data_IF_758540121686
#
_entry.id   IF_758540121686
#
_cell.length_a   1.000
_cell.length_b   1.000
_cell.length_c   1.000
_cell.angle_alpha   90.00
_cell.angle_beta   90.00
_cell.angle_gamma   90.00
#
_symmetry.space_group_name_H-M   'P 1'
#
loop_
_entity.id
_entity.type
_entity.pdbx_description
1 polymer ?
#
# COMPACT_ATOMS: atom_id res chain seq x y z
N UNK A 1 38.61 -40.39 -16.71
CA UNK A 1 37.51 -40.47 -16.48
C UNK A 1 36.81 -40.58 -15.32
N UNK A 2 37.58 -40.83 -13.92
CA UNK A 2 36.53 -40.98 -12.62
C UNK A 2 36.67 -39.37 -12.08
N UNK A 3 37.06 -39.02 -12.85
CA UNK A 3 36.73 -37.14 -12.35
C UNK A 3 35.65 -36.97 -12.41
N UNK A 4 35.27 -36.88 -13.90
CA UNK A 4 33.83 -36.41 -14.65
C UNK A 4 32.49 -36.93 -13.94
N UNK A 5 32.85 -38.21 -13.85
CA UNK A 5 31.40 -39.35 -13.56
C UNK A 5 31.10 -38.69 -11.50
N UNK A 6 32.38 -38.56 -10.94
CA UNK A 6 31.69 -37.63 -9.69
C UNK A 6 31.36 -36.35 -9.86
N UNK A 7 31.69 -35.49 -10.71
CA UNK A 7 31.14 -33.98 -10.81
C UNK A 7 29.24 -34.51 -11.22
N UNK A 8 29.40 -35.53 -11.95
CA UNK A 8 28.11 -35.94 -12.67
C UNK A 8 27.14 -36.31 -11.41
N UNK A 9 27.71 -37.05 -10.69
CA UNK A 9 27.04 -37.90 -9.45
C UNK A 9 26.42 -36.32 -8.37
N UNK A 10 27.59 -35.72 -8.25
CA UNK A 10 27.54 -34.48 -7.49
C UNK A 10 26.07 -33.72 -8.04
N UNK A 11 26.54 -32.97 -9.22
CA UNK A 11 25.39 -31.97 -9.95
C UNK A 11 24.02 -33.10 -10.06
N UNK A 12 23.70 -34.29 -10.30
CA UNK A 12 22.60 -34.94 -9.90
C UNK A 12 21.80 -34.81 -8.56
N UNK A 13 22.39 -35.18 -7.70
CA UNK A 13 22.22 -35.25 -6.44
C UNK A 13 21.80 -33.59 -6.23
N UNK A 14 22.67 -32.65 -6.55
CA UNK A 14 21.78 -31.23 -6.22
C UNK A 14 20.91 -30.89 -7.52
N UNK A 15 20.43 -31.15 -7.98
CA UNK A 15 19.21 -31.10 -8.95
C UNK A 15 17.98 -31.70 -8.44
N UNK A 16 18.73 -33.09 -7.84
CA UNK A 16 17.53 -33.16 -7.31
C UNK A 16 16.99 -33.06 -5.86
N UNK A 17 18.16 -32.32 -5.24
CA UNK A 17 17.73 -31.74 -4.06
C UNK A 17 17.19 -30.59 -4.17
N UNK A 18 17.39 -29.61 -4.88
CA UNK A 18 16.61 -27.99 -5.77
C UNK A 18 14.92 -28.74 -6.14
N UNK A 19 14.76 -30.08 -6.93
CA UNK A 19 13.64 -30.16 -7.22
C UNK A 19 13.00 -30.52 -5.71
N UNK A 20 13.38 -31.47 -4.91
CA UNK A 20 12.62 -31.61 -3.56
C UNK A 20 12.35 -30.73 -3.05
N UNK A 21 13.09 -29.82 -2.73
CA UNK A 21 13.10 -28.22 -2.17
C UNK A 21 11.64 -27.62 -3.07
N UNK A 22 11.86 -27.65 -4.31
CA UNK A 22 10.56 -27.00 -4.89
C UNK A 22 9.56 -27.73 -5.24
N UNK A 23 8.98 -28.81 -4.72
CA UNK A 23 7.93 -29.65 -4.38
C UNK A 23 7.35 -29.22 -2.79
N UNK A 24 8.58 -30.18 -1.84
CA UNK A 24 8.11 -30.15 -0.90
C UNK A 24 7.78 -28.22 0.04
N UNK A 25 8.15 -27.55 -0.39
CA UNK A 25 7.92 -26.00 0.38
C UNK A 25 6.61 -25.83 -0.10
N UNK A 26 6.01 -26.10 -1.32
CA UNK A 26 4.49 -25.36 -1.96
C UNK A 26 3.90 -26.35 -0.70
N UNK A 27 4.18 -27.10 -0.94
CA UNK A 27 3.16 -28.84 -0.22
C UNK A 27 2.84 -28.12 1.46
N UNK A 28 3.84 -27.80 1.93
CA UNK A 28 3.87 -27.20 3.48
C UNK A 28 2.83 -25.82 3.27
N UNK A 29 3.21 -25.39 2.21
CA UNK A 29 1.99 -24.61 1.99
C UNK A 29 0.75 -24.04 1.17
N UNK A 30 0.27 -25.63 1.03
CA UNK A 30 -0.56 -26.05 0.56
C UNK A 30 -1.09 -25.01 -0.75
N UNK A 31 -0.31 -25.14 -1.87
CA UNK A 31 -0.13 -24.67 -3.04
C UNK A 31 0.60 -25.74 -3.85
N UNK A 32 -1.07 -26.26 -4.63
CA UNK A 32 -0.40 -27.25 -5.11
C UNK A 32 -0.53 -27.35 -6.52
N UNK A 33 -0.58 -26.14 -7.34
CA UNK A 33 -0.50 -25.64 -9.04
C UNK A 33 0.35 -25.59 -9.47
N UNK A 34 0.65 -26.91 -10.59
CA UNK A 34 1.65 -26.66 -11.48
C UNK A 34 2.03 -26.03 -12.39
N UNK A 35 1.18 -25.20 -12.59
CA UNK A 35 1.34 -23.66 -13.24
C UNK A 35 2.44 -22.75 -12.75
N UNK A 36 2.72 -22.46 -11.29
CA UNK A 36 4.21 -21.89 -11.15
C UNK A 36 4.89 -22.81 -10.47
N UNK A 37 5.15 -24.11 -11.08
CA UNK A 37 6.46 -24.84 -10.76
C UNK A 37 7.34 -24.32 -11.22
N UNK A 38 7.30 -23.19 -12.41
CA UNK A 38 9.05 -22.98 -13.22
C UNK A 38 9.56 -21.72 -12.05
N UNK A 39 8.52 -20.80 -12.00
CA UNK A 39 8.92 -19.57 -11.10
C UNK A 39 8.99 -20.36 -10.21
N UNK A 40 8.38 -21.16 -9.32
CA UNK A 40 9.05 -21.36 -8.08
C UNK A 40 10.04 -22.14 -7.73
N UNK A 41 10.57 -22.91 -9.00
CA UNK A 41 11.90 -23.99 -9.22
C UNK A 41 13.07 -22.27 -9.30
N UNK A 42 12.40 -21.52 -9.81
CA UNK A 42 13.37 -20.36 -9.84
C UNK A 42 13.31 -19.36 -8.67
N UNK A 43 12.41 -19.21 -8.00
CA UNK A 43 12.43 -18.69 -6.67
C UNK A 43 13.03 -19.65 -5.61
N UNK A 44 13.19 -21.03 -5.53
CA UNK A 44 14.22 -21.96 -4.60
C UNK A 44 15.17 -21.69 -4.61
N UNK A 45 16.02 -21.44 -6.40
CA UNK A 45 17.07 -21.09 -6.67
C UNK A 45 17.70 -19.72 -6.13
N UNK A 46 17.04 -18.70 -6.37
CA UNK A 46 17.21 -17.47 -5.73
C UNK A 46 17.33 -17.54 -4.11
N UNK A 47 16.15 -18.25 -3.74
CA UNK A 47 16.27 -18.03 -2.37
C UNK A 47 17.19 -19.43 -1.72
N UNK A 48 17.49 -20.10 -2.27
CA UNK A 48 18.60 -21.32 -1.83
C UNK A 48 19.83 -20.12 -0.92
N UNK A 49 20.38 -18.82 -1.11
CA UNK A 49 21.17 -18.09 -0.63
C UNK A 49 20.57 -17.47 0.85
N UNK A 50 19.60 -17.19 1.10
CA UNK A 50 18.87 -16.86 2.02
C UNK A 50 17.69 -17.72 2.49
N UNK A 51 17.93 -19.23 2.26
CA UNK A 51 17.16 -20.33 3.16
C UNK A 51 18.48 -20.42 4.34
N UNK A 52 19.54 -20.14 5.01
CA UNK A 52 20.38 -20.29 5.65
C UNK A 52 20.64 -19.75 6.54
N UNK A 53 20.30 -18.06 6.24
CA UNK A 53 19.86 -17.58 7.32
C UNK A 53 19.18 -17.32 8.51
N UNK A 54 19.77 -17.29 9.54
CA UNK A 54 18.62 -17.54 10.78
C UNK A 54 17.72 -16.33 10.84
N UNK A 55 16.19 -17.09 11.55
CA UNK A 55 15.03 -15.69 10.99
C UNK A 55 15.38 -14.63 12.17
N UNK A 56 16.60 -14.30 13.20
CA UNK A 56 17.29 -13.24 14.08
C UNK A 56 18.21 -12.04 13.07
N UNK A 57 18.22 -12.40 11.91
CA UNK A 57 18.72 -11.59 11.26
C UNK A 57 18.14 -11.13 9.98
N UNK A 58 16.70 -11.30 9.68
CA UNK A 58 15.51 -10.32 8.97
C UNK A 58 16.02 -9.26 8.81
N UNK A 59 16.17 -8.49 10.16
CA UNK A 59 16.55 -7.16 9.67
C UNK A 59 17.24 -6.70 8.68
N UNK A 60 17.92 -7.75 7.99
CA UNK A 60 19.76 -7.43 7.12
C UNK A 60 18.87 -7.91 5.21
N UNK A 61 17.61 -8.12 4.93
CA UNK A 61 16.94 -8.80 3.96
C UNK A 61 16.97 -6.86 2.96
N UNK A 62 16.99 -7.28 1.68
CA UNK A 62 16.84 -5.94 0.82
C UNK A 62 15.12 -5.77 0.89
N UNK A 63 14.42 -4.16 0.73
CA UNK A 63 13.05 -4.00 0.75
C UNK A 63 12.61 -4.88 -0.51
N UNK A 64 13.33 -4.72 -1.51
CA UNK A 64 12.63 -5.75 -3.06
C UNK A 64 12.47 -7.03 -2.71
N UNK A 65 13.47 -7.72 -1.68
CA UNK A 65 13.94 -8.69 -1.24
C UNK A 65 12.06 -9.46 -0.37
N UNK A 66 11.85 -8.33 0.66
CA UNK A 66 10.46 -8.41 1.49
C UNK A 66 8.83 -8.64 0.28
N UNK A 67 9.21 -7.46 -0.53
CA UNK A 67 8.26 -6.73 -1.57
C UNK A 67 7.92 -8.03 -2.02
N UNK A 68 9.14 -8.93 -3.10
CA UNK A 68 8.95 -10.07 -3.84
C UNK A 68 8.39 -11.39 -3.01
N UNK A 69 8.96 -11.41 -2.12
CA UNK A 69 8.52 -12.62 -0.85
C UNK A 69 6.70 -12.73 -0.58
N UNK A 70 6.30 -11.34 0.25
CA UNK A 70 5.36 -10.81 0.50
C UNK A 70 3.69 -11.23 -0.94
N UNK A 71 4.40 -10.78 -2.08
CA UNK A 71 3.83 -11.18 -3.60
C UNK A 71 3.61 -12.63 -3.34
N UNK A 72 4.50 -13.72 -3.26
CA UNK A 72 4.49 -15.35 -4.02
C UNK A 72 3.72 -15.72 -2.46
N UNK A 73 3.95 -15.13 -1.22
CA UNK A 73 3.19 -15.94 0.26
C UNK A 73 1.29 -15.68 -0.18
N UNK A 74 1.39 -15.00 -1.06
CA UNK A 74 -0.66 -14.54 -1.54
C UNK A 74 -1.16 -16.19 -1.74
N UNK A 75 -1.85 -16.35 -1.12
CA UNK A 75 -2.87 -17.95 -0.48
C UNK A 75 -3.79 -17.89 -1.53
N UNK A 76 -4.21 -17.97 -2.62
CA UNK A 76 -5.34 -17.70 -3.38
C UNK A 76 -6.33 -18.92 -2.00
N UNK A 77 -7.91 -18.14 -2.02
CA UNK A 77 -8.69 -18.21 -0.78
C UNK A 77 -9.41 -19.30 -1.50
N UNK A 78 -9.11 -20.52 -1.21
CA UNK A 78 -8.96 -21.89 -2.10
C UNK A 78 -10.74 -22.42 -1.78
N UNK A 79 -11.05 -22.25 -0.72
CA UNK A 79 -12.87 -22.46 0.54
C UNK A 79 -12.87 -20.72 0.92
N UNK A 80 -14.49 -20.92 -0.27
CA UNK A 80 -14.96 -19.88 0.88
C UNK A 80 -16.31 -20.64 1.58
N UNK A 81 -15.95 -20.62 3.04
CA UNK A 81 -16.66 -20.83 4.10
C UNK A 81 -17.82 -20.26 3.96
N UNK A 82 -18.87 -20.34 3.60
CA UNK A 82 -20.00 -19.59 4.01
C UNK A 82 -20.91 -19.57 5.47
N UNK A 83 -19.92 -19.95 5.90
CA UNK A 83 -20.62 -20.00 7.93
C UNK A 83 -19.74 -18.49 8.10
N UNK A 84 -18.56 -18.38 7.48
CA UNK A 84 -17.95 -16.56 7.60
C UNK A 84 -18.64 -16.10 7.80
N UNK A 85 -19.13 -14.92 8.30
CA UNK A 85 -19.58 -13.45 8.27
C UNK A 85 -18.25 -12.61 7.65
N UNK A 86 -19.15 -12.32 6.74
CA UNK A 86 -17.60 -11.18 6.07
C UNK A 86 -17.55 -10.03 6.26
N UNK A 87 -18.68 -9.60 7.40
CA UNK A 87 -18.18 -8.37 7.80
C UNK A 87 -17.09 -8.48 9.14
N UNK A 88 -17.58 -9.34 9.59
CA UNK A 88 -16.31 -9.59 11.13
C UNK A 88 -15.29 -10.39 10.36
N UNK A 89 -14.79 -10.83 9.46
CA UNK A 89 -13.74 -10.93 8.19
C UNK A 89 -12.92 -9.82 8.08
N UNK A 90 -13.60 -9.18 7.11
CA UNK A 90 -13.14 -7.36 6.76
C UNK A 90 -12.51 -6.85 8.29
N UNK A 91 -13.52 -7.11 9.44
CA UNK A 91 -12.79 -6.01 10.47
C UNK A 91 -11.66 -6.46 11.25
N UNK A 92 -11.32 -7.86 11.19
CA UNK A 92 -10.22 -8.71 11.62
C UNK A 92 -9.11 -8.13 10.14
N UNK A 93 -8.91 -8.15 9.22
CA UNK A 93 -7.89 -7.95 8.34
C UNK A 93 -7.82 -6.24 8.41
N UNK A 94 -9.13 -5.35 8.82
CA UNK A 94 -8.37 -4.56 8.68
C UNK A 94 -7.67 -3.58 10.14
N UNK A 95 -8.03 -4.57 10.91
CA UNK A 95 -7.50 -4.49 11.96
C UNK A 95 -5.89 -5.01 11.84
N UNK A 96 -5.80 -6.24 11.52
CA UNK A 96 -4.06 -6.56 11.63
C UNK A 96 -3.45 -5.54 10.02
N UNK A 97 -4.24 -5.12 9.25
CA UNK A 97 -3.54 -4.27 8.39
C UNK A 97 -2.67 -2.73 9.39
N UNK A 98 -4.12 -2.32 10.49
CA UNK A 98 -3.91 -1.24 11.08
C UNK A 98 -2.47 -1.44 12.16
N UNK A 99 -2.44 -2.85 12.78
CA UNK A 99 -1.05 -3.00 13.28
C UNK A 99 0.27 -3.31 12.92
N UNK A 100 0.33 -3.03 11.64
CA UNK A 100 1.22 -3.84 10.52
C UNK A 100 1.95 -1.75 10.20
N UNK A 101 2.07 -1.06 10.94
CA UNK A 101 2.35 0.44 10.67
C UNK A 101 3.95 0.20 10.34
N UNK A 102 4.59 0.18 9.76
CA UNK A 102 5.61 -0.20 8.86
C UNK A 102 6.93 1.05 8.88
N UNK A 103 6.15 2.22 8.85
CA UNK A 103 7.05 3.54 9.78
C UNK A 103 7.12 4.13 10.90
N UNK A 104 7.64 4.41 12.06
CA UNK A 104 7.75 5.00 12.99
C UNK A 104 7.21 6.42 12.49
N UNK A 105 6.21 7.22 13.43
CA UNK A 105 5.83 8.48 13.17
C UNK A 105 7.12 9.31 13.78
N UNK A 106 8.02 10.37 12.99
CA UNK A 106 8.70 11.48 13.91
C UNK A 106 7.80 11.98 14.92
N UNK A 107 8.35 12.27 16.16
CA UNK A 107 8.06 12.68 17.58
C UNK A 107 7.91 14.28 17.41
N UNK A 108 7.62 15.34 16.54
CA UNK A 108 7.62 16.23 16.09
C UNK A 108 6.47 16.47 15.16
N UNK A 109 6.06 15.31 14.25
CA UNK A 109 5.21 15.87 13.63
C UNK A 109 3.45 15.49 14.54
N UNK A 110 3.04 17.15 14.29
CA UNK A 110 1.49 16.73 14.15
C UNK A 110 0.03 16.68 13.33
N UNK A 111 -0.57 15.99 13.93
CA UNK A 111 -1.46 14.96 13.19
C UNK A 111 -2.65 15.75 13.91
N UNK A 112 -3.93 16.65 13.46
CA UNK A 112 -5.05 17.50 14.25
C UNK A 112 -6.08 16.54 12.75
N UNK A 113 -6.92 16.20 13.71
CA UNK A 113 -8.17 15.78 13.10
C UNK A 113 -9.78 16.78 12.85
N UNK A 114 -9.80 16.56 11.82
CA UNK A 114 -11.38 17.46 10.93
C UNK A 114 -12.11 16.57 10.21
N UNK A 115 -13.43 17.29 10.90
CA UNK A 115 -14.40 16.86 10.09
C UNK A 115 -15.01 17.45 8.46
N UNK A 116 -14.29 17.49 7.72
CA UNK A 116 -14.66 18.58 6.63
C UNK A 116 -15.64 18.46 5.92
N UNK A 117 -16.94 19.19 6.13
CA UNK A 117 -18.11 19.45 5.18
C UNK A 117 -18.22 20.30 3.80
N UNK A 118 -18.38 19.56 3.07
CA UNK A 118 -19.11 20.47 1.54
C UNK A 118 -20.55 19.92 1.15
N UNK A 119 -21.43 20.48 1.40
CA UNK A 119 -23.17 20.57 1.29
C UNK A 119 -23.63 19.78 1.95
N UNK A 120 -23.18 19.45 3.40
CA UNK A 120 -23.81 18.46 4.34
C UNK A 120 -23.21 17.26 3.92
N UNK A 121 -22.30 17.24 2.63
CA UNK A 121 -21.41 15.61 2.57
C UNK A 121 -19.94 15.69 3.59
N UNK A 122 -20.31 15.36 4.71
CA UNK A 122 -19.28 15.00 6.14
C UNK A 122 -17.91 13.74 5.80
N UNK A 123 -16.48 14.32 5.36
CA UNK A 123 -15.78 13.43 5.23
C UNK A 123 -14.84 13.33 6.36
N UNK A 124 -14.64 12.55 6.98
CA UNK A 124 -13.29 12.92 8.29
C UNK A 124 -11.83 12.97 8.14
N UNK A 125 -11.06 13.55 7.73
CA UNK A 125 -9.72 13.98 7.86
C UNK A 125 -8.61 14.30 8.49
N UNK A 126 -7.50 14.39 8.49
CA UNK A 126 -6.40 14.49 9.56
C UNK A 126 -5.14 15.42 8.74
N UNK A 127 -5.09 16.40 9.26
CA UNK A 127 -4.16 17.95 8.61
C UNK A 127 -2.84 16.78 9.51
N UNK A 128 -1.66 16.94 8.73
CA UNK A 128 -0.17 16.39 9.39
C UNK A 128 0.75 17.66 8.95
N UNK A 129 1.50 17.89 9.72
CA UNK A 129 2.28 18.85 9.96
C UNK A 129 3.62 18.37 10.29
N UNK A 130 5.03 18.18 9.53
CA UNK A 130 6.72 18.16 10.24
C UNK A 130 6.78 19.60 10.74
N UNK A 131 6.99 20.51 11.67
CA UNK A 131 7.49 21.37 11.92
C UNK A 131 8.97 21.77 11.63
N UNK A 132 9.23 22.53 10.79
CA UNK A 132 10.86 22.46 10.47
C UNK A 132 11.00 23.69 11.13
N UNK A 133 12.25 23.86 11.28
CA UNK A 133 13.12 25.01 11.88
C UNK A 133 13.64 26.00 11.04
N UNK A 134 13.62 25.62 9.96
CA UNK A 134 14.28 26.64 8.43
C UNK A 134 13.01 26.99 8.07
N UNK A 135 11.94 26.90 8.17
CA UNK A 135 10.85 27.67 7.44
C UNK A 135 10.25 28.40 8.26
N UNK A 136 10.89 30.22 8.25
CA UNK A 136 9.72 31.53 8.89
C UNK A 136 8.39 31.08 8.14
N UNK A 137 8.03 30.63 7.08
CA UNK A 137 6.58 31.15 6.71
C UNK A 137 5.75 29.29 6.46
N UNK A 138 4.78 29.60 7.39
CA UNK A 138 3.50 28.18 6.86
C UNK A 138 4.29 27.89 5.46
N UNK A 139 4.02 26.52 5.50
CA UNK A 139 4.22 26.41 3.81
C UNK A 139 2.79 26.45 3.00
N UNK A 140 2.99 27.20 2.25
CA UNK A 140 1.49 27.39 1.06
C UNK A 140 1.36 25.70 0.12
N UNK A 141 2.29 24.88 0.30
CA UNK A 141 2.21 23.35 -0.45
C UNK A 141 1.04 22.77 0.43
N UNK A 142 -0.13 22.25 -0.39
CA UNK A 142 -0.62 20.78 0.11
C UNK A 142 -0.62 20.11 -0.43
N UNK A 143 -0.69 19.00 -0.10
CA UNK A 143 -0.95 17.32 -0.63
C UNK A 143 -1.97 16.57 0.24
N UNK A 144 -2.57 16.62 -1.25
CA UNK A 144 -4.06 15.79 -0.81
C UNK A 144 -3.92 14.43 -1.01
N UNK A 145 -3.90 13.61 0.22
CA UNK A 145 -3.33 11.97 -0.40
C UNK A 145 -4.72 10.66 0.47
N UNK A 146 -4.83 10.14 -0.71
CA UNK A 146 -5.47 9.33 -0.51
C UNK A 146 -4.75 7.91 -0.36
N UNK A 147 -4.89 7.06 0.69
CA UNK A 147 -4.06 5.97 1.27
C UNK A 147 -4.57 4.90 0.84
N UNK A 148 -3.64 3.82 0.53
CA UNK A 148 -3.45 2.43 -0.45
C UNK A 148 -4.75 1.65 1.07
N UNK A 149 -4.84 0.31 0.72
CA UNK A 149 -5.53 -0.51 0.88
C UNK A 149 -6.86 -0.97 0.59
N UNK A 150 -6.95 -1.06 -0.96
CA UNK A 150 -7.46 -1.93 -1.76
C UNK A 150 -9.28 -1.92 -1.82
N UNK A 151 -8.88 -0.18 -1.60
CA UNK A 151 -10.03 0.44 -0.96
C UNK A 151 -11.16 -0.27 0.46
N UNK A 152 -10.84 -1.35 0.92
CA UNK A 152 -11.50 -1.76 2.24
C UNK A 152 -10.49 -1.82 3.23
N UNK A 153 -9.46 -1.46 3.40
CA UNK A 153 -8.64 -1.06 4.66
C UNK A 153 -7.90 -0.02 4.48
N UNK A 154 -6.97 0.32 5.51
CA UNK A 154 -5.92 1.38 5.23
C UNK A 154 -6.74 2.74 6.58
N UNK A 155 -5.82 3.05 6.93
CA UNK A 155 -6.47 4.62 7.84
C UNK A 155 -5.07 5.95 8.08
N UNK A 156 -5.07 6.40 8.95
CA UNK A 156 -4.53 7.80 9.35
C UNK A 156 -3.31 6.55 10.34
N UNK A 157 -3.72 5.73 10.77
CA UNK A 157 -2.70 4.74 12.30
C UNK A 157 -1.98 4.05 11.45
N UNK A 158 -2.01 3.66 10.07
CA UNK A 158 -0.71 3.11 9.01
C UNK A 158 0.01 4.20 8.34
N UNK A 159 -0.57 5.46 8.21
CA UNK A 159 -0.18 6.17 7.26
C UNK A 159 0.77 7.21 7.65
N UNK A 160 0.34 7.97 9.35
CA UNK A 160 0.50 9.00 9.53
C UNK A 160 2.45 9.23 9.91
N UNK A 161 2.92 7.89 10.10
CA UNK A 161 4.47 8.04 9.60
C UNK A 161 5.08 8.37 8.80
N UNK A 162 4.19 7.59 7.91
CA UNK A 162 4.78 7.96 6.52
C UNK A 162 4.40 9.44 5.81
N UNK A 163 3.45 9.54 6.01
CA UNK A 163 2.87 10.81 5.80
C UNK A 163 3.74 12.39 6.63
N UNK A 164 3.77 12.16 7.44
CA UNK A 164 5.12 12.86 8.34
C UNK A 164 6.46 12.76 7.89
N UNK A 165 6.96 11.81 7.16
CA UNK A 165 7.92 11.99 6.35
C UNK A 165 7.81 12.57 4.93
N UNK A 166 6.73 12.42 4.56
CA UNK A 166 6.70 13.23 3.40
C UNK A 166 6.23 14.76 3.61
N UNK A 167 5.80 15.35 4.87
CA UNK A 167 5.55 16.15 5.07
C UNK A 167 7.09 17.14 5.34
N UNK A 168 7.59 16.46 5.92
CA UNK A 168 9.28 16.76 6.39
C UNK A 168 9.84 16.98 4.94
N UNK A 169 9.53 15.97 4.31
CA UNK A 169 10.66 16.03 2.50
C UNK A 169 9.96 16.64 1.57
N UNK A 170 8.87 17.34 1.58
CA UNK A 170 8.41 18.35 0.52
C UNK A 170 8.20 19.60 0.88
N UNK A 171 8.47 19.42 2.64
CA UNK A 171 7.85 20.66 3.01
C UNK A 171 6.63 21.35 2.92
N UNK A 172 5.87 20.96 2.88
CA UNK A 172 4.49 20.37 2.70
C UNK A 172 3.34 20.20 3.81
N UNK A 173 1.95 20.36 3.62
CA UNK A 173 1.38 19.88 5.05
C UNK A 173 0.27 18.68 4.03
N UNK A 174 0.05 17.53 4.92
CA UNK A 174 -0.43 16.65 4.28
C UNK A 174 -1.64 16.50 4.80
N UNK A 175 -3.12 16.32 4.07
CA UNK A 175 -4.48 16.22 3.92
C UNK A 175 -4.75 15.00 4.14
N UNK A 176 -4.62 14.14 4.92
CA UNK A 176 -4.98 12.69 4.62
C UNK A 176 -6.50 12.50 4.82
N UNK A 177 -6.77 11.89 3.77
CA UNK A 177 -8.62 11.73 3.73
C UNK A 177 -8.76 10.08 4.19
N UNK A 178 -9.46 10.09 5.11
CA UNK A 178 -10.82 9.10 5.70
C UNK A 178 -11.80 8.97 5.00
N UNK A 179 -11.39 8.16 3.44
CA UNK A 179 -12.64 8.41 2.31
C UNK A 179 -13.18 6.84 3.05
N UNK A 180 -14.32 6.96 2.59
CA UNK A 180 -15.40 5.62 3.20
C UNK A 180 -14.98 4.40 2.57
N UNK A 181 -14.61 3.40 3.13
CA UNK A 181 -14.01 2.10 2.85
C UNK A 181 -15.49 1.06 2.18
N UNK A 182 -15.22 0.21 1.07
CA UNK A 182 -15.93 -1.22 1.21
C UNK A 182 -15.87 -2.11 1.72
N UNK A 183 -17.01 -2.93 2.15
CA UNK A 183 -18.14 -2.89 1.72
C UNK A 183 -19.35 -2.07 2.17
N UNK A 184 -19.23 -1.82 2.99
CA UNK A 184 -20.43 -0.87 3.95
C UNK A 184 -20.43 0.56 2.86
N UNK A 185 -19.33 0.96 1.88
CA UNK A 185 -19.49 1.81 0.91
C UNK A 185 -19.04 1.73 -0.17
N UNK A 186 -19.69 1.19 -1.08
CA UNK A 186 -18.91 0.80 -2.51
C UNK A 186 -18.65 2.14 -3.33
N UNK A 187 -17.62 1.69 -4.42
CA UNK A 187 -17.42 2.62 -5.39
C UNK A 187 -18.60 3.20 -6.05
N UNK A 188 -19.31 4.35 -6.09
CA UNK A 188 -18.07 5.31 -6.16
C UNK A 188 -17.62 6.53 -4.90
N UNK A 189 -18.77 5.99 -3.40
CA UNK A 189 -18.43 7.04 -2.19
C UNK A 189 -16.81 7.50 -2.11
N UNK A 190 -15.77 6.92 -2.36
CA UNK A 190 -14.75 6.80 -2.31
C UNK A 190 -14.53 8.21 -3.45
N UNK A 191 -14.59 8.69 -3.63
CA UNK A 191 -14.83 9.56 -5.42
C UNK A 191 -15.51 10.87 -5.06
N UNK A 192 -16.78 10.68 -4.59
CA UNK A 192 -17.53 11.28 -4.06
C UNK A 192 -17.08 12.15 -2.60
N UNK A 193 -16.32 11.20 -1.72
CA UNK A 193 -15.24 11.82 -0.84
C UNK A 193 -14.13 12.76 -0.88
N UNK A 194 -13.54 12.43 -1.88
CA UNK A 194 -12.38 12.90 -2.58
C UNK A 194 -12.09 14.17 -2.79
N UNK A 195 -13.58 14.12 -3.89
CA UNK A 195 -14.34 15.60 -4.57
C UNK A 195 -15.13 16.26 -3.63
N UNK A 196 -15.41 16.28 -2.91
CA UNK A 196 -16.19 16.73 -1.82
C UNK A 196 -14.95 17.35 -0.92
N UNK A 197 -13.70 16.86 -0.73
CA UNK A 197 -12.59 17.51 0.24
C UNK A 197 -12.08 18.08 -0.68
N UNK A 198 -12.20 18.12 -1.94
CA UNK A 198 -11.28 19.24 -2.65
C UNK A 198 -12.30 20.45 -2.85
N UNK A 199 -13.55 20.24 -3.08
CA UNK A 199 -14.48 21.15 -3.65
C UNK A 199 -14.84 22.20 -2.11
N UNK A 200 -14.25 21.85 -0.86
CA UNK A 200 -14.11 22.37 0.43
C UNK A 200 -12.75 23.50 0.52
N UNK A 201 -11.56 22.70 0.13
CA UNK A 201 -10.53 23.57 -0.25
C UNK A 201 -10.50 24.20 -0.73
N UNK A 202 -11.36 24.36 -1.98
CA UNK A 202 -11.19 25.53 -3.15
C UNK A 202 -12.46 26.50 -2.52
N UNK A 203 -13.26 25.78 -2.09
CA UNK A 203 -14.10 26.96 -1.21
C UNK A 203 -13.37 27.89 0.22
N UNK A 204 -12.65 27.28 0.89
CA UNK A 204 -11.75 27.68 1.70
C UNK A 204 -10.43 28.44 1.24
N UNK A 205 -10.91 29.02 -0.14
CA UNK A 205 -10.04 29.68 -0.78
C UNK A 205 -8.57 29.47 -1.36
N UNK A 206 -7.86 28.26 -0.64
CA UNK A 206 -6.72 27.47 -1.08
C UNK A 206 -6.82 27.17 -2.48
N UNK A 207 -5.71 27.87 -3.05
CA UNK A 207 -5.37 28.11 -4.75
C UNK A 207 -5.23 26.31 -4.91
N UNK A 208 -5.52 26.26 -6.42
CA UNK A 208 -5.67 24.71 -7.10
C UNK A 208 -3.96 24.62 -7.25
N UNK A 209 -3.72 25.85 -7.41
CA UNK A 209 -2.06 25.81 -7.80
C UNK A 209 -0.86 25.39 -6.37
N UNK A 210 -1.90 25.70 -5.21
CA UNK A 210 -0.77 24.76 -4.04
C UNK A 210 -1.48 23.26 -3.88
N UNK A 211 -2.69 23.02 -4.49
CA UNK A 211 -2.65 21.69 -4.43
C UNK A 211 -2.05 20.47 -5.10
N UNK A 212 -1.68 19.58 -4.34
CA UNK A 212 -1.12 18.44 -5.02
C UNK A 212 -1.92 17.29 -5.18
N UNK A 213 -2.46 16.37 -5.38
CA UNK A 213 -2.89 15.16 -5.04
C UNK A 213 -2.02 14.34 -5.15
N UNK A 214 -1.89 13.32 -4.14
CA UNK A 214 -1.28 12.25 -4.06
C UNK A 214 -2.01 11.01 -3.48
N UNK A 215 -1.51 9.51 -4.15
CA UNK A 215 -1.45 8.32 -3.42
C UNK A 215 -1.08 7.08 -3.52
N UNK A 216 -1.37 5.87 -3.02
CA UNK A 216 -0.47 4.66 -2.82
C UNK A 216 -1.50 3.57 -3.57
N UNK A 217 -1.24 2.91 -4.19
CA UNK A 217 -1.98 1.64 -4.46
C UNK A 217 -3.27 1.95 -4.88
N UNK A 218 -4.30 0.97 -4.24
CA UNK A 218 -6.12 1.80 -4.37
C UNK A 218 -6.07 3.22 -4.52
N UNK A 219 -5.22 4.02 -2.96
CA UNK A 219 -5.71 5.48 -3.47
C UNK A 219 -4.36 6.14 -4.46
N UNK A 220 -3.54 5.70 -4.92
CA UNK A 220 -3.49 6.05 -6.37
C UNK A 220 -4.62 5.99 -7.63
N UNK A 221 -4.85 4.81 -7.43
CA UNK A 221 -6.27 4.86 -8.36
C UNK A 221 -7.23 5.77 -8.14
N UNK A 222 -7.57 5.83 -6.79
CA UNK A 222 -8.18 7.17 -6.49
C UNK A 222 -7.92 8.33 -6.97
N UNK A 223 -6.72 8.79 -6.38
CA UNK A 223 -6.09 10.16 -7.23
C UNK A 223 -6.57 10.57 -8.52
N UNK A 224 -6.43 8.94 -9.54
CA UNK A 224 -6.52 9.49 -10.76
C UNK A 224 -8.26 9.52 -11.24
N UNK A 225 -8.66 8.94 -10.42
CA UNK A 225 -10.58 9.48 -10.31
C UNK A 225 -10.73 10.26 -10.14
N UNK A 226 -10.14 10.61 -8.85
CA UNK A 226 -10.67 12.39 -8.52
C UNK A 226 -10.46 13.54 -9.71
N UNK A 227 -9.24 13.47 -10.23
CA UNK A 227 -8.71 14.01 -11.02
C UNK A 227 -9.51 13.78 -12.32
N UNK A 228 -10.09 13.02 -12.90
CA UNK A 228 -10.89 12.79 -13.91
C UNK A 228 -12.37 13.01 -13.46
N UNK A 229 -12.67 13.24 -11.91
CA UNK A 229 -13.83 13.74 -11.67
C UNK A 229 -13.80 14.81 -12.03
N UNK A 230 -13.00 15.68 -11.28
CA UNK A 230 -12.03 17.05 -11.25
C UNK A 230 -12.43 17.64 -12.78
N UNK A 231 -12.18 17.02 -13.95
CA UNK A 231 -12.13 17.56 -15.44
C UNK A 231 -13.39 17.40 -15.76
N UNK A 232 -14.58 16.17 -15.52
CA UNK A 232 -15.83 15.60 -16.31
C UNK A 232 -16.33 17.25 -15.21
N UNK A 233 -16.40 17.49 -13.98
CA UNK A 233 -16.81 18.23 -13.50
C UNK A 233 -16.87 20.11 -13.39
N UNK A 234 -16.07 20.29 -14.66
CA UNK A 234 -14.99 21.55 -15.09
C UNK A 234 -14.84 22.42 -13.86
N UNK A 235 -14.07 21.49 -12.76
CA UNK A 235 -13.43 21.88 -11.56
C UNK A 235 -12.52 22.71 -12.18
N UNK A 236 -11.29 23.47 -11.60
CA UNK A 236 -9.94 24.21 -11.41
C UNK A 236 -8.94 22.66 -11.12
N UNK A 237 -7.94 22.52 -11.80
CA UNK A 237 -7.27 21.13 -11.49
C UNK A 237 -5.99 21.59 -10.97
N UNK A 238 -5.76 20.55 -9.86
CA UNK A 238 -4.45 20.65 -9.27
C UNK A 238 -3.65 20.66 -9.61
N UNK A 239 -2.36 21.36 -9.38
CA UNK A 239 -1.05 21.69 -9.51
C UNK A 239 -0.74 20.58 -10.29
N UNK A 240 -0.62 19.27 -9.97
CA UNK A 240 -0.23 17.91 -10.48
C UNK A 240 -0.70 16.53 -9.44
N UNK A 241 -0.58 15.56 -10.10
CA UNK A 241 -0.75 14.28 -9.03
C UNK A 241 0.53 13.03 -9.04
N UNK A 242 0.26 12.96 -8.03
CA UNK A 242 1.88 12.05 -7.65
C UNK A 242 1.14 10.58 -7.49
N UNK A 243 0.94 9.31 -7.98
CA UNK A 243 0.66 7.89 -7.96
C UNK A 243 1.90 6.98 -7.84
N UNK A 244 1.56 6.57 -6.50
CA UNK A 244 2.51 5.12 -5.95
C UNK A 244 2.20 3.96 -6.24
N UNK A 245 2.43 3.27 -6.57
CA UNK A 245 2.21 1.86 -7.26
C UNK A 245 0.83 1.83 -7.64
N UNK A 246 -0.16 2.66 -8.44
CA UNK A 246 -1.68 2.86 -8.70
C UNK A 246 -2.24 1.61 -9.17
N UNK A 247 -3.45 1.36 -8.04
CA UNK A 247 -3.89 0.22 -9.21
C UNK A 247 -4.87 1.09 -9.83
N UNK A 248 -5.00 0.50 -11.19
CA UNK A 248 -5.59 1.33 -12.68
C UNK A 248 -6.50 0.08 -13.04
N UNK A 249 -6.53 -0.51 -12.74
CA UNK A 249 -7.30 -1.87 -13.61
C UNK A 249 -7.70 -2.67 -12.63
N UNK A 250 -9.29 -2.78 -12.72
CA UNK A 250 -10.09 -3.59 -11.76
C UNK A 250 -10.73 -4.90 -12.42
N UNK A 251 -10.49 -5.03 -14.05
CA UNK A 251 -10.82 -5.76 -14.88
C UNK A 251 -10.50 -7.09 -14.87
#
# INVERSE_FOLDING_TARGET
MSFLTGVFGLLKKFVLFILILAIAIPIRYGSTDYRHLSIRLFHSLLSLKYSFIPDQTRPTLSADYRAFEALIRMRPLLNHDSSLDSFDTIKKIRSSFSESAVTPKPSQCEINNEIIDYNGHLVNAYWINYPSKNFEEKSDKLILYFHGGAYFAGNIQVYDGFECHLSKLFNATILHVEYRLCPEHPLPAAVDDSVAVYRALLHRNVLPSQIMIMGDSAGGGLSLLTIQALITNELPIPRGVIVLSSWTDLS
#
